data_IF_176923654992
#
_entry.id   IF_176923654992
#
_cell.length_a   1.000
_cell.length_b   1.000
_cell.length_c   1.000
_cell.angle_alpha   90.00
_cell.angle_beta   90.00
_cell.angle_gamma   90.00
#
_symmetry.space_group_name_H-M   'P 1'
#
loop_
_entity.id
_entity.type
_entity.pdbx_description
1 polymer ?
#
# COMPACT_ATOMS: atom_id res chain seq x y z
N UNK A 1 20.23 -12.29 -22.57
CA UNK A 1 18.79 -12.90 -22.04
C UNK A 1 18.43 -13.01 -20.45
N UNK A 2 17.40 -11.87 -20.58
CA UNK A 2 17.18 -11.63 -18.85
C UNK A 2 16.09 -12.71 -18.87
N UNK A 3 16.38 -13.59 -18.01
CA UNK A 3 14.85 -14.51 -18.02
C UNK A 3 13.57 -14.04 -17.84
N UNK A 4 12.46 -13.91 -18.53
CA UNK A 4 10.94 -13.32 -18.54
C UNK A 4 10.66 -14.27 -17.27
N UNK A 5 10.93 -15.36 -16.66
CA UNK A 5 9.54 -16.13 -15.00
C UNK A 5 9.89 -15.63 -14.31
N UNK A 6 11.11 -14.37 -13.93
CA UNK A 6 11.00 -13.85 -12.61
C UNK A 6 9.94 -12.62 -12.48
N UNK A 7 9.71 -12.28 -14.23
CA UNK A 7 8.72 -11.02 -13.85
C UNK A 7 7.13 -11.87 -14.24
N UNK A 8 6.91 -12.97 -13.64
CA UNK A 8 5.43 -13.55 -12.92
C UNK A 8 4.49 -11.83 -13.05
N UNK A 9 3.51 -11.58 -13.34
CA UNK A 9 3.20 -10.45 -13.30
C UNK A 9 3.00 -9.50 -12.04
N UNK A 10 3.54 -8.85 -11.91
CA UNK A 10 3.56 -7.65 -10.62
C UNK A 10 2.29 -7.31 -11.03
N UNK A 11 1.73 -7.16 -9.49
CA UNK A 11 0.32 -6.70 -9.17
C UNK A 11 0.44 -5.77 -8.50
N UNK A 12 -0.71 -5.14 -8.12
CA UNK A 12 -0.79 -3.92 -6.89
C UNK A 12 -2.22 -4.06 -6.56
N UNK A 13 -3.05 -3.27 -5.63
CA UNK A 13 -3.82 -3.06 -4.92
C UNK A 13 -4.00 -1.58 -4.14
N UNK A 14 -4.82 -0.95 -4.39
CA UNK A 14 -4.82 0.36 -3.62
C UNK A 14 -6.55 0.01 -2.68
N UNK A 15 -6.93 0.19 -1.50
CA UNK A 15 -7.30 0.11 -0.71
C UNK A 15 -7.72 1.59 -0.38
N UNK A 16 -9.04 1.71 -0.53
CA UNK A 16 -9.65 3.16 -0.32
C UNK A 16 -11.54 2.53 0.44
N UNK A 17 -11.66 3.19 1.52
CA UNK A 17 -13.23 3.12 2.25
C UNK A 17 -14.19 4.45 1.97
N UNK A 18 -14.94 3.96 1.32
CA UNK A 18 -16.13 4.88 1.03
C UNK A 18 -16.53 5.82 2.29
N UNK A 19 -16.78 6.50 3.38
CA UNK A 19 -17.49 7.14 4.26
C UNK A 19 -18.63 7.45 3.73
N UNK A 20 -19.05 7.35 2.93
CA UNK A 20 -20.35 8.19 2.36
C UNK A 20 -20.36 9.44 1.75
N UNK A 21 -21.45 10.57 2.12
CA UNK A 21 -21.30 11.57 1.68
C UNK A 21 -20.96 12.66 2.60
N UNK A 22 -19.86 13.33 1.92
CA UNK A 22 -19.74 14.76 2.74
C UNK A 22 -19.97 15.61 2.93
N UNK A 23 -20.65 16.37 4.12
CA UNK A 23 -21.57 17.42 4.57
C UNK A 23 -20.88 18.62 3.62
N UNK A 24 -22.19 19.20 2.36
CA UNK A 24 -21.82 20.18 1.77
C UNK A 24 -21.98 22.00 2.64
N UNK A 25 -20.94 22.25 2.02
CA UNK A 25 -21.10 23.46 2.19
C UNK A 25 -22.35 24.28 1.39
N UNK A 26 -22.57 25.88 1.20
CA UNK A 26 -24.12 25.77 0.12
C UNK A 26 -23.19 26.40 -1.12
N UNK A 27 -22.07 26.42 -1.37
CA UNK A 27 -21.76 26.65 -2.70
C UNK A 27 -21.82 24.48 -3.35
N UNK A 28 -21.41 24.08 -2.77
CA UNK A 28 -21.34 22.75 -2.65
C UNK A 28 -22.48 22.23 -3.34
N UNK A 29 -23.57 22.40 -2.48
CA UNK A 29 -25.33 22.19 -3.23
C UNK A 29 -25.61 22.84 -4.61
N UNK A 30 -24.87 24.10 -5.15
CA UNK A 30 -25.20 24.65 -6.13
C UNK A 30 -24.73 23.68 -7.08
N UNK A 31 -23.65 23.07 -7.15
CA UNK A 31 -22.92 22.58 -8.28
C UNK A 31 -23.33 21.24 -8.57
N UNK A 32 -24.43 20.46 -7.77
CA UNK A 32 -25.28 19.36 -7.44
C UNK A 32 -23.55 18.48 -7.77
N UNK A 33 -22.47 18.77 -8.02
CA UNK A 33 -21.28 17.67 -7.41
C UNK A 33 -20.95 16.57 -6.17
N UNK A 34 -21.33 15.26 -6.29
CA UNK A 34 -21.23 14.83 -4.93
C UNK A 34 -20.01 14.74 -4.82
N UNK A 35 -19.63 15.53 -3.43
CA UNK A 35 -18.65 14.85 -2.80
C UNK A 35 -18.40 13.96 -1.98
N UNK A 36 -18.19 12.74 -2.14
CA UNK A 36 -17.59 11.61 -1.37
C UNK A 36 -16.67 11.79 -0.46
N UNK A 37 -16.67 11.32 0.62
CA UNK A 37 -15.42 11.23 1.84
C UNK A 37 -14.68 10.22 1.87
N UNK A 38 -13.28 9.65 1.18
CA UNK A 38 -12.99 8.82 0.73
C UNK A 38 -11.66 8.65 1.67
N UNK A 39 -11.69 7.88 2.68
CA UNK A 39 -10.54 7.77 3.30
C UNK A 39 -9.57 6.32 2.91
N UNK A 40 -8.36 6.86 2.38
CA UNK A 40 -7.31 5.82 2.46
C UNK A 40 -6.54 4.94 3.70
N UNK A 41 -6.76 3.68 2.86
CA UNK A 41 -6.11 2.60 4.08
C UNK A 41 -5.02 2.37 3.46
N UNK A 42 -4.37 1.48 2.51
CA UNK A 42 -3.41 1.21 1.81
C UNK A 42 -3.38 0.89 0.62
N UNK A 43 -2.17 0.61 0.17
CA UNK A 43 -1.15 0.14 -0.97
C UNK A 43 -0.77 -0.71 -1.03
N UNK A 44 -1.04 -2.37 -1.55
CA UNK A 44 -0.26 -3.61 -1.17
C UNK A 44 0.21 -3.91 -2.74
N UNK A 45 1.65 -4.04 -3.05
CA UNK A 45 2.05 -4.56 -4.60
C UNK A 45 2.89 -5.77 -4.70
N UNK A 46 2.79 -6.65 -5.17
CA UNK A 46 3.23 -8.03 -5.27
C UNK A 46 4.08 -8.79 -6.34
N UNK A 47 5.03 -9.24 -5.98
CA UNK A 47 5.82 -9.49 -7.00
C UNK A 47 6.49 -11.01 -6.94
N UNK A 48 6.02 -12.02 -7.26
CA UNK A 48 6.54 -13.10 -6.93
C UNK A 48 6.15 -13.44 -5.17
N UNK A 49 7.08 -14.18 -4.59
CA UNK A 49 6.87 -13.95 -3.35
C UNK A 49 7.30 -12.99 -2.22
N UNK A 50 7.33 -11.89 -2.69
CA UNK A 50 7.30 -10.72 -2.74
C UNK A 50 6.44 -9.57 -2.47
N UNK A 51 6.54 -8.65 -1.09
CA UNK A 51 5.67 -7.67 -1.31
C UNK A 51 6.01 -6.74 -0.45
N UNK A 52 5.41 -5.40 -1.21
CA UNK A 52 5.22 -4.41 -0.59
C UNK A 52 4.07 -3.39 0.04
N UNK A 53 4.18 -3.36 1.11
CA UNK A 53 2.88 -2.47 1.94
C UNK A 53 3.16 -1.19 2.40
N UNK A 54 1.97 -0.38 2.07
CA UNK A 54 2.04 0.97 2.14
C UNK A 54 0.64 1.29 3.11
N UNK A 55 1.01 1.73 4.42
CA UNK A 55 -0.63 2.03 4.78
C UNK A 55 -0.43 3.72 4.62
N UNK A 56 -1.68 4.15 4.17
CA UNK A 56 -1.99 5.55 4.49
C UNK A 56 -3.03 6.01 5.89
N UNK A 57 -2.76 7.35 6.11
CA UNK A 57 -3.79 8.23 6.98
C UNK A 57 -4.75 9.00 6.59
N UNK A 58 -5.23 9.89 7.53
CA UNK A 58 -6.31 10.73 6.45
C UNK A 58 -5.74 11.94 6.16
N UNK A 59 -4.52 11.75 6.33
CA UNK A 59 -3.81 13.59 5.62
C UNK A 59 -3.38 12.97 4.36
N UNK A 60 -3.20 11.31 3.67
CA UNK A 60 -2.43 10.63 3.04
C UNK A 60 -1.23 11.04 3.15
N UNK A 61 -0.89 11.00 4.38
CA UNK A 61 0.71 10.41 4.39
C UNK A 61 0.43 8.76 4.52
N UNK A 62 2.07 8.52 4.28
CA UNK A 62 2.46 7.35 3.47
C UNK A 62 3.69 7.32 4.81
N UNK A 63 2.86 5.31 4.77
CA UNK A 63 4.24 4.59 5.83
C UNK A 63 3.66 3.45 5.32
N UNK A 64 5.46 3.39 5.22
CA UNK A 64 5.83 2.36 4.55
C UNK A 64 6.30 1.02 5.57
N UNK A 65 5.83 -0.43 5.17
CA UNK A 65 5.85 -0.86 6.40
C UNK A 65 7.17 -2.09 5.91
N UNK A 66 7.61 -2.64 6.84
CA UNK A 66 8.61 -3.43 7.61
C UNK A 66 8.47 -4.14 8.32
N UNK A 67 9.39 -5.79 8.11
CA UNK A 67 9.05 -6.97 8.84
C UNK A 67 10.24 -7.22 9.32
N UNK A 68 10.86 -7.04 10.91
CA UNK A 68 11.56 -7.16 10.95
C UNK A 68 12.12 -8.70 11.37
N UNK A 69 10.99 -9.78 12.07
CA UNK A 69 10.59 -10.94 12.03
C UNK A 69 11.01 -11.85 10.69
N UNK A 70 10.69 -11.32 9.61
CA UNK A 70 10.56 -11.62 8.28
C UNK A 70 10.45 -11.06 7.28
N UNK A 71 11.87 -10.68 6.64
CA UNK A 71 12.12 -9.58 5.95
C UNK A 71 12.42 -10.77 4.40
N UNK A 72 12.18 -10.59 3.52
CA UNK A 72 12.45 -11.03 2.02
C UNK A 72 12.86 -10.07 1.09
N UNK A 73 14.15 -11.19 0.82
CA UNK A 73 14.70 -10.52 -0.09
C UNK A 73 14.64 -10.58 -1.62
N UNK A 74 14.65 -9.39 -2.15
CA UNK A 74 14.23 -9.03 -3.44
C UNK A 74 15.01 -8.72 -4.47
N UNK A 75 15.32 -8.93 -5.70
CA UNK A 75 16.25 -8.19 -6.66
C UNK A 75 15.38 -6.76 -7.03
N UNK A 76 16.45 -5.94 -7.49
CA UNK A 76 16.39 -4.71 -8.35
C UNK A 76 15.17 -4.69 -8.86
N UNK A 77 14.85 -5.73 -9.89
CA UNK A 77 13.74 -6.03 -10.71
C UNK A 77 11.99 -5.89 -10.42
N UNK A 78 12.44 -6.90 -9.50
CA UNK A 78 10.93 -7.20 -8.34
C UNK A 78 11.14 -5.45 -7.11
N UNK A 79 11.59 -4.69 -6.56
CA UNK A 79 11.87 -4.08 -5.94
C UNK A 79 11.21 -2.51 -7.08
N UNK A 80 11.97 -2.78 -8.36
CA UNK A 80 11.50 -1.91 -9.53
C UNK A 80 9.69 -1.86 -9.76
N UNK A 81 9.78 -3.02 -9.86
CA UNK A 81 8.18 -3.64 -10.22
C UNK A 81 7.08 -3.09 -9.05
N UNK A 82 7.91 -2.53 -7.81
CA UNK A 82 7.07 -2.74 -6.52
C UNK A 82 7.14 -1.26 -6.35
N UNK A 83 7.74 -0.72 -6.97
CA UNK A 83 8.11 0.84 -6.86
C UNK A 83 6.95 2.23 -6.07
N UNK A 84 6.05 1.15 -6.19
CA UNK A 84 4.40 2.12 -6.29
C UNK A 84 4.69 3.53 -6.89
N UNK A 85 4.87 3.78 -8.46
CA UNK A 85 5.69 4.76 -9.81
C UNK A 85 6.61 5.65 -8.80
N UNK A 86 7.13 5.18 -8.18
CA UNK A 86 8.55 6.02 -7.66
C UNK A 86 9.50 5.43 -9.07
N UNK A 87 10.28 6.31 -9.32
CA UNK A 87 11.65 6.45 -10.03
C UNK A 87 12.62 5.59 -9.57
N UNK A 88 12.61 5.56 -8.50
CA UNK A 88 13.58 4.51 -7.75
C UNK A 88 12.51 2.89 -7.33
N UNK A 89 13.92 1.84 -7.36
CA UNK A 89 13.33 0.50 -6.54
C UNK A 89 12.68 0.67 -5.03
N UNK A 90 12.04 -0.02 -4.86
CA UNK A 90 11.58 0.12 -3.39
C UNK A 90 12.80 -0.35 -2.37
N UNK A 91 13.12 0.44 -1.17
CA UNK A 91 14.38 -0.36 -0.36
C UNK A 91 13.69 -1.68 -0.43
N UNK A 92 15.00 -2.38 -0.06
CA UNK A 92 15.51 -3.17 0.42
C UNK A 92 14.24 -4.09 1.99
N UNK A 93 14.51 -2.91 2.51
CA UNK A 93 14.12 -3.52 3.99
C UNK A 93 12.20 -3.27 4.26
N UNK A 94 11.44 -2.56 3.00
CA UNK A 94 10.24 -2.64 2.87
C UNK A 94 9.90 -3.67 1.85
N UNK A 95 10.66 -5.06 1.62
CA UNK A 95 10.24 -5.52 1.41
C UNK A 95 9.84 -6.68 2.04
N UNK A 96 8.50 -7.69 2.01
CA UNK A 96 8.06 -8.08 2.88
C UNK A 96 7.87 -9.30 2.16
N UNK A 97 7.65 -10.74 2.99
CA UNK A 97 6.92 -11.94 2.49
C UNK A 97 5.63 -11.61 2.02
N UNK A 98 5.10 -11.92 0.50
CA UNK A 98 3.45 -11.72 0.70
C UNK A 98 3.05 -11.92 1.25
N UNK A 99 2.86 -13.14 1.87
CA UNK A 99 1.96 -13.65 3.12
C UNK A 99 2.18 -12.91 4.36
N UNK A 100 2.50 -12.17 4.57
CA UNK A 100 3.06 -11.80 5.63
C UNK A 100 2.24 -9.88 5.92
N UNK A 101 2.51 -9.41 4.48
CA UNK A 101 1.90 -8.89 3.69
C UNK A 101 0.77 -8.74 3.61
N UNK A 102 0.47 -9.76 2.95
CA UNK A 102 -1.36 -10.57 3.15
C UNK A 102 -2.00 -10.33 4.59
N UNK A 103 -1.64 -11.18 5.45
CA UNK A 103 -1.65 -11.09 6.90
C UNK A 103 -1.92 -9.81 7.29
N UNK A 104 -0.87 -8.65 7.17
CA UNK A 104 -0.85 -7.47 7.70
C UNK A 104 -2.16 -6.26 6.93
N UNK A 105 -2.47 -6.47 5.92
CA UNK A 105 -3.54 -6.10 5.37
C UNK A 105 -5.04 -6.45 5.65
N UNK A 106 -5.22 -8.01 5.63
CA UNK A 106 -6.09 -8.59 6.77
C UNK A 106 -6.72 -8.00 7.82
N UNK A 107 -5.14 -7.81 8.77
CA UNK A 107 -5.40 -7.76 9.88
C UNK A 107 -6.09 -6.26 9.94
N UNK A 108 -5.40 -5.42 9.59
CA UNK A 108 -5.84 -3.82 9.54
C UNK A 108 -7.37 -3.77 8.88
N UNK A 109 -8.04 -4.50 7.55
CA UNK A 109 -9.31 -4.92 7.37
C UNK A 109 -9.76 -4.70 8.36
N UNK A 110 -9.69 -5.94 9.51
CA UNK A 110 -10.79 -6.74 10.06
C UNK A 110 -10.40 -5.65 11.68
N UNK A 111 -9.34 -4.98 11.63
CA UNK A 111 -9.30 -3.90 13.11
C UNK A 111 -9.10 -2.33 12.89
N UNK A 112 -9.33 -2.46 11.68
CA UNK A 112 -8.79 -0.55 11.84
C UNK A 112 -7.70 -0.18 12.34
N UNK A 113 -6.93 -0.60 12.11
CA UNK A 113 -5.44 -0.45 12.82
C UNK A 113 -4.50 -0.79 12.23
N UNK A 114 -2.87 -0.55 12.06
CA UNK A 114 -2.15 -1.12 11.38
C UNK A 114 -1.70 -1.92 12.37
N UNK A 115 -0.70 -3.44 11.83
CA UNK A 115 -0.42 -4.37 12.72
C UNK A 115 0.87 -4.20 13.60
N UNK A 116 0.79 -4.09 14.99
CA UNK A 116 1.54 -3.65 15.66
C UNK A 116 3.10 -4.08 15.89
N UNK A 117 3.25 -5.73 15.22
CA UNK A 117 4.48 -6.38 14.89
C UNK A 117 5.30 -6.03 13.58
N UNK A 118 4.25 -4.75 12.83
CA UNK A 118 5.58 -4.27 11.99
C UNK A 118 6.18 -2.76 12.08
N UNK A 119 6.67 -2.49 11.83
CA UNK A 119 7.45 -1.25 11.74
C UNK A 119 7.35 -0.57 10.79
N UNK A 120 7.01 1.18 10.99
CA UNK A 120 6.36 1.95 9.98
C UNK A 120 7.40 3.01 9.34
N UNK A 121 8.04 3.03 8.18
CA UNK A 121 9.06 4.59 7.88
C UNK A 121 7.51 5.10 7.38
N UNK A 122 8.02 6.59 7.84
CA UNK A 122 7.32 7.30 6.95
C UNK A 122 7.74 7.88 5.79
N UNK A 123 7.20 8.32 4.59
CA UNK A 123 7.76 8.24 3.53
C UNK A 123 7.62 9.83 2.78
N UNK A 124 6.27 10.67 2.77
CA UNK A 124 5.96 11.31 2.78
C UNK A 124 4.39 11.64 3.37
#
# INVERSE_FOLDING_TARGET
MLTRAAAAEACDLWVLLDRGTRHRTWLGRLLSLPARDIEPCFWLGKAGGVAVLMFLDGAWSEYRATDPDGPAPATEAQRMALSCEEPTPAPPESCLRAERAFAAAAEYLVRGERPRWLVYQYVR
#
